data_IF_180240160978
#
_entry.id   IF_180240160978
#
_cell.length_a   1.000
_cell.length_b   1.000
_cell.length_c   1.000
_cell.angle_alpha   90.00
_cell.angle_beta   90.00
_cell.angle_gamma   90.00
#
_symmetry.space_group_name_H-M   'P 1'
#
loop_
_entity.id
_entity.type
_entity.pdbx_description
1 polymer ?
#
# COMPACT_ATOMS: atom_id res chain seq x y z
N UNK A 1 27.22 26.72 12.37
CA UNK A 1 26.99 24.72 12.30
C UNK A 1 27.90 24.49 10.77
N UNK A 2 28.50 24.05 10.90
CA UNK A 2 29.13 23.15 9.71
C UNK A 2 28.86 22.84 8.48
N UNK A 3 29.34 23.52 7.74
CA UNK A 3 30.29 22.86 6.39
C UNK A 3 29.22 22.51 5.18
N UNK A 4 29.00 22.76 4.05
CA UNK A 4 29.59 23.38 2.77
C UNK A 4 30.81 22.34 2.81
N UNK A 5 30.51 22.45 0.89
CA UNK A 5 30.96 21.35 -0.13
C UNK A 5 32.32 21.57 -0.48
N UNK A 6 33.22 20.37 -0.93
CA UNK A 6 34.25 20.43 -1.86
C UNK A 6 34.59 19.12 -2.13
N UNK A 7 35.17 19.38 -3.31
CA UNK A 7 35.43 18.18 -4.24
C UNK A 7 34.75 16.81 -4.53
N UNK A 8 34.65 16.05 -5.78
CA UNK A 8 35.45 16.32 -6.91
C UNK A 8 34.50 16.45 -7.91
N UNK A 9 34.82 16.79 -9.36
CA UNK A 9 34.43 16.50 -11.04
C UNK A 9 35.35 16.26 -11.39
N UNK A 10 35.04 15.56 -12.70
CA UNK A 10 35.91 14.93 -13.68
C UNK A 10 37.10 13.75 -13.70
N UNK A 11 37.25 12.54 -14.19
CA UNK A 11 36.15 12.46 -15.78
C UNK A 11 36.12 10.74 -15.34
N UNK A 12 35.15 9.88 -15.65
CA UNK A 12 34.67 9.74 -17.44
C UNK A 12 35.38 7.87 -17.79
N UNK A 13 34.39 7.39 -18.49
CA UNK A 13 34.15 6.10 -18.89
C UNK A 13 33.06 5.23 -18.46
N UNK A 14 32.15 4.88 -19.37
CA UNK A 14 31.12 3.58 -19.68
C UNK A 14 31.46 2.45 -18.78
N UNK A 15 30.27 1.88 -18.33
CA UNK A 15 30.07 1.01 -18.08
C UNK A 15 28.42 0.90 -17.50
N UNK A 16 27.64 0.09 -17.92
CA UNK A 16 26.08 -0.28 -18.27
C UNK A 16 26.24 -0.65 -16.36
N UNK A 17 24.25 -0.31 -15.88
CA UNK A 17 24.36 -0.31 -15.15
C UNK A 17 23.24 -2.36 -14.62
N UNK A 18 24.83 -2.95 -14.42
CA UNK A 18 24.38 -4.43 -13.78
C UNK A 18 23.72 -4.88 -12.92
N UNK A 19 22.71 -4.88 -12.92
CA UNK A 19 21.53 -5.52 -12.25
C UNK A 19 22.55 -5.65 -10.75
N UNK A 20 22.22 -5.48 -9.85
CA UNK A 20 22.43 -6.41 -8.49
C UNK A 20 21.20 -7.17 -8.47
N UNK A 21 20.45 -7.96 -9.15
CA UNK A 21 19.28 -8.90 -8.76
C UNK A 21 19.99 -9.49 -7.58
N UNK A 22 19.44 -9.15 -6.49
CA UNK A 22 20.30 -10.17 -5.47
C UNK A 22 18.77 -11.27 -4.96
N UNK A 23 19.08 -11.85 -6.24
CA UNK A 23 19.05 -13.77 -5.21
C UNK A 23 19.35 -14.43 -4.36
N UNK A 24 18.42 -13.90 -3.30
CA UNK A 24 18.17 -14.47 -2.30
C UNK A 24 17.96 -15.91 -2.13
N UNK A 25 19.30 -16.70 -1.87
CA UNK A 25 19.49 -18.30 -1.89
C UNK A 25 18.86 -18.63 -0.25
N UNK A 26 17.50 -17.96 -0.65
CA UNK A 26 16.77 -18.88 0.58
C UNK A 26 16.33 -19.91 0.38
N UNK A 27 16.58 -21.35 1.24
CA UNK A 27 15.77 -22.04 0.84
C UNK A 27 14.25 -22.07 0.90
N UNK A 28 13.89 -23.03 -0.09
CA UNK A 28 12.44 -23.05 -0.14
C UNK A 28 11.82 -23.35 1.05
N UNK A 29 11.55 -22.42 2.33
CA UNK A 29 10.62 -22.99 3.36
C UNK A 29 8.99 -22.46 2.53
N UNK A 30 8.50 -23.48 2.45
CA UNK A 30 6.99 -23.13 2.20
C UNK A 30 6.16 -22.52 2.69
N UNK A 31 6.71 -21.99 3.71
CA UNK A 31 5.98 -21.07 4.70
C UNK A 31 5.79 -19.53 4.44
N UNK A 32 5.80 -18.88 3.62
CA UNK A 32 5.47 -17.31 4.00
C UNK A 32 4.67 -17.01 4.38
N UNK A 33 5.17 -16.39 5.98
CA UNK A 33 3.57 -15.94 6.92
C UNK A 33 3.03 -15.20 5.64
N UNK A 34 1.11 -15.72 5.91
CA UNK A 34 0.53 -14.09 5.47
C UNK A 34 0.91 -13.10 6.51
N UNK A 35 0.79 -12.15 5.99
CA UNK A 35 1.52 -10.88 6.90
C UNK A 35 0.47 -10.25 7.33
N UNK A 36 -0.20 -11.27 8.84
CA UNK A 36 -1.20 -10.77 9.55
C UNK A 36 -1.00 -9.52 9.90
N UNK A 37 -1.72 -8.59 10.41
CA UNK A 37 -1.60 -7.17 10.35
C UNK A 37 -3.27 -7.21 11.26
N UNK A 38 -2.47 -7.06 12.78
CA UNK A 38 -3.13 -6.98 13.92
C UNK A 38 -3.35 -4.99 13.74
N UNK A 39 -3.47 -4.55 13.11
CA UNK A 39 -3.78 -2.90 13.30
C UNK A 39 -5.11 -2.90 12.86
N UNK A 40 -5.93 -1.86 14.06
CA UNK A 40 -7.44 -2.26 13.92
C UNK A 40 -7.84 -1.27 12.41
N UNK A 41 -7.42 -0.36 12.00
CA UNK A 41 -7.92 -0.48 10.54
C UNK A 41 -7.71 -1.28 9.63
N UNK A 42 -6.85 -2.25 9.21
CA UNK A 42 -7.17 -3.69 8.57
C UNK A 42 -8.91 -3.75 8.62
N UNK A 43 -9.26 -4.16 10.06
CA UNK A 43 -10.84 -4.51 9.52
C UNK A 43 -11.65 -3.51 8.85
N UNK A 44 -11.20 -2.17 9.27
CA UNK A 44 -12.23 -0.88 8.34
C UNK A 44 -11.86 -1.17 6.88
N UNK A 45 -10.90 -1.69 6.21
CA UNK A 45 -10.50 -1.78 4.78
C UNK A 45 -10.59 -2.92 4.19
N UNK A 46 -11.08 -4.15 5.23
CA UNK A 46 -11.93 -5.10 4.45
C UNK A 46 -13.80 -4.45 4.01
N UNK A 47 -13.80 -4.28 2.99
CA UNK A 47 -14.94 -3.85 2.76
C UNK A 47 -16.00 -5.20 2.05
N UNK A 48 -15.53 -6.69 2.27
CA UNK A 48 -16.12 -7.30 1.87
C UNK A 48 -16.40 -8.49 2.55
N UNK A 49 -15.91 -8.24 4.11
CA UNK A 49 -15.75 -9.35 5.84
C UNK A 49 -15.09 -10.53 5.59
N UNK A 50 -14.17 -10.53 5.01
CA UNK A 50 -13.50 -11.82 4.89
C UNK A 50 -12.08 -12.14 5.69
N UNK A 51 -11.79 -11.15 6.52
CA UNK A 51 -10.60 -11.38 6.76
C UNK A 51 -9.24 -11.01 6.04
N UNK A 52 -9.59 -10.26 5.29
CA UNK A 52 -8.37 -9.82 4.33
C UNK A 52 -8.53 -8.69 3.49
N UNK A 53 -7.81 -8.09 3.16
CA UNK A 53 -7.60 -6.63 2.23
C UNK A 53 -7.33 -6.75 0.39
N UNK A 54 -8.12 -7.38 -0.23
CA UNK A 54 -7.48 -7.71 -1.60
C UNK A 54 -8.31 -7.18 -2.63
N UNK A 55 -8.43 -7.99 -3.80
CA UNK A 55 -8.84 -7.49 -4.78
C UNK A 55 -10.51 -7.43 -5.06
N UNK A 56 -11.67 -8.09 -4.56
CA UNK A 56 -12.83 -7.26 -3.46
C UNK A 56 -12.75 -6.58 -3.27
N UNK A 57 -12.11 -6.13 -2.03
CA UNK A 57 -12.12 -4.83 -1.47
C UNK A 57 -11.65 -3.14 -2.46
N UNK A 58 -10.89 -4.15 -3.34
CA UNK A 58 -10.72 -2.32 -3.89
C UNK A 58 -11.75 -2.64 -5.46
N UNK A 59 -12.32 -3.36 -5.71
CA UNK A 59 -13.82 -3.72 -6.74
C UNK A 59 -14.85 -3.16 -6.13
N UNK A 60 -15.16 -3.14 -4.36
CA UNK A 60 -16.24 -2.47 -3.58
C UNK A 60 -16.10 -0.91 -3.59
N UNK A 61 -14.44 -0.65 -2.91
CA UNK A 61 -14.45 0.81 -3.36
C UNK A 61 -14.25 1.67 -4.48
N UNK A 62 -13.91 0.94 -5.85
CA UNK A 62 -13.97 1.65 -7.12
C UNK A 62 -15.76 1.44 -7.44
N UNK A 63 -16.13 0.86 -6.59
CA UNK A 63 -17.88 1.26 -6.79
C UNK A 63 -18.82 1.88 -6.32
N UNK A 64 -17.88 2.35 -5.19
CA UNK A 64 -18.22 3.66 -4.50
C UNK A 64 -17.70 4.78 -5.01
N UNK A 65 -16.46 5.15 -5.68
CA UNK A 65 -15.77 6.03 -6.14
C UNK A 65 -16.48 7.54 -6.71
N UNK A 66 -16.34 7.80 -6.09
CA UNK A 66 -16.89 9.65 -6.62
C UNK A 66 -18.55 9.60 -5.45
N UNK A 67 -18.67 8.81 -4.47
CA UNK A 67 -20.11 8.76 -4.45
C UNK A 67 -20.01 9.93 -3.10
N UNK A 68 -20.87 10.39 -2.39
CA UNK A 68 -21.21 11.74 -1.69
C UNK A 68 -22.05 10.72 -0.57
N UNK A 69 -22.22 11.61 0.50
CA UNK A 69 -23.13 11.54 1.58
C UNK A 69 -24.40 11.97 1.59
N UNK A 70 -25.28 10.69 1.23
CA UNK A 70 -27.18 11.72 0.86
C UNK A 70 -28.03 11.56 1.89
N UNK A 71 -27.86 9.98 2.36
CA UNK A 71 -28.24 9.50 4.46
C UNK A 71 -27.81 8.51 4.26
N UNK A 72 -26.66 8.47 4.69
CA UNK A 72 -26.20 6.78 5.12
C UNK A 72 -24.39 7.08 5.12
N UNK A 73 -24.31 5.57 5.86
CA UNK A 73 -22.87 5.54 5.76
C UNK A 73 -21.87 5.00 4.81
N UNK A 74 -20.95 5.97 4.05
CA UNK A 74 -20.41 5.44 2.58
C UNK A 74 -19.16 4.68 2.90
N UNK A 75 -19.23 3.19 3.22
CA UNK A 75 -18.36 1.92 3.52
C UNK A 75 -16.74 2.59 3.24
N UNK A 76 -16.56 3.04 2.21
CA UNK A 76 -15.30 3.42 1.37
C UNK A 76 -14.85 5.02 1.77
N UNK A 77 -15.92 5.67 2.65
CA UNK A 77 -15.19 6.85 3.11
C UNK A 77 -14.76 6.76 4.07
N UNK A 78 -13.17 6.49 4.27
CA UNK A 78 -12.41 6.24 5.35
C UNK A 78 -12.06 7.37 6.17
N UNK A 79 -11.85 8.32 5.58
CA UNK A 79 -11.43 9.48 6.19
C UNK A 79 -12.73 10.35 6.43
N UNK A 80 -14.04 9.99 6.34
CA UNK A 80 -15.19 10.45 7.30
C UNK A 80 -15.45 12.29 6.76
N UNK A 81 -14.73 12.74 5.41
CA UNK A 81 -14.92 14.01 4.60
C UNK A 81 -16.68 13.82 3.88
N UNK A 82 -17.43 12.95 3.58
CA UNK A 82 -18.57 12.51 3.06
C UNK A 82 -18.28 12.56 1.19
N UNK A 83 -17.19 11.90 1.06
CA UNK A 83 -17.10 12.10 -0.39
C UNK A 83 -16.07 10.72 -0.21
N UNK A 84 -16.40 9.61 -1.07
CA UNK A 84 -15.27 8.56 -1.20
C UNK A 84 -14.85 8.93 -2.59
N UNK A 85 -12.84 9.37 -2.41
CA UNK A 85 -11.79 9.79 -3.05
C UNK A 85 -10.69 9.19 -3.40
N UNK A 86 -9.73 9.69 -4.00
CA UNK A 86 -8.64 9.46 -3.70
C UNK A 86 -8.08 9.33 -2.46
N UNK A 87 -8.11 10.10 -1.57
CA UNK A 87 -7.49 10.31 -0.62
C UNK A 87 -7.97 8.73 0.39
N UNK A 88 -9.02 8.85 0.42
CA UNK A 88 -9.65 7.06 0.80
C UNK A 88 -8.50 5.97 -0.04
N UNK A 89 -8.63 6.34 -1.35
CA UNK A 89 -7.64 5.08 -1.75
C UNK A 89 -6.14 5.00 -1.61
N UNK A 90 -5.88 6.42 -0.32
CA UNK A 90 -4.64 5.57 -0.01
C UNK A 90 -4.28 5.65 1.20
N UNK A 91 -5.70 4.96 2.04
CA UNK A 91 -6.06 4.51 3.03
C UNK A 91 -5.75 3.11 2.84
N UNK A 92 -6.94 2.23 1.74
CA UNK A 92 -6.68 1.19 0.85
C UNK A 92 -5.32 0.67 0.42
N UNK A 93 -4.53 0.84 0.18
CA UNK A 93 -3.25 0.73 -1.14
C UNK A 93 -2.38 0.14 -0.50
N UNK A 94 -2.05 0.71 0.79
CA UNK A 94 -0.68 0.24 1.82
C UNK A 94 -1.46 -1.16 2.76
N UNK A 95 -2.82 -1.45 2.68
CA UNK A 95 -3.39 -2.61 3.36
C UNK A 95 -3.35 -3.99 2.28
N UNK A 96 -3.01 -3.92 0.83
CA UNK A 96 -3.27 -4.64 0.01
C UNK A 96 -3.04 -6.21 0.04
N UNK A 97 -3.07 -7.18 0.13
CA UNK A 97 -2.93 -8.74 0.49
C UNK A 97 -2.40 -8.62 1.39
N UNK A 98 -2.90 -7.90 2.80
CA UNK A 98 -2.62 -8.32 4.04
C UNK A 98 -4.15 -9.12 4.68
N UNK A 99 -3.94 -9.91 5.59
CA UNK A 99 -4.99 -10.27 6.65
C UNK A 99 -5.04 -9.32 7.79
N UNK A 100 -6.26 -9.50 8.26
CA UNK A 100 -6.86 -8.55 9.05
C UNK A 100 -7.00 -9.26 10.68
N UNK A 101 -6.84 -10.82 10.69
CA UNK A 101 -7.15 -11.36 11.90
C UNK A 101 -7.14 -10.58 12.92
#
# INVERSE_FOLDING_TARGET
MKQVFQFVLLLGILALPHSIYSASNEPADATRPVLENTDPRCKQLDLNGNDRVDTPDLLIFLGEYGSRYQLGWLRADFNSNGLVDLYDLMFLLPYMNQSCN
#
